data_IF_761059466451
#
_entry.id   IF_761059466451
#
_cell.length_a   1.000
_cell.length_b   1.000
_cell.length_c   1.000
_cell.angle_alpha   90.00
_cell.angle_beta   90.00
_cell.angle_gamma   90.00
#
_symmetry.space_group_name_H-M   'P 1'
#
loop_
_entity.id
_entity.type
_entity.pdbx_description
1 polymer ?
#
# COMPACT_ATOMS: atom_id res chain seq x y z
N UNK A 1 45.58 -17.73 35.91
CA UNK A 1 44.17 -17.48 35.86
C UNK A 1 43.64 -17.19 34.59
N UNK A 2 43.11 -17.29 33.58
CA UNK A 2 42.77 -17.89 32.41
C UNK A 2 42.33 -16.61 31.54
N UNK A 3 42.67 -16.39 30.20
CA UNK A 3 42.18 -16.08 29.22
C UNK A 3 40.96 -15.51 28.84
N UNK A 4 40.50 -14.53 28.43
CA UNK A 4 39.08 -14.30 27.92
C UNK A 4 39.67 -13.64 26.53
N UNK A 5 39.68 -13.26 25.45
CA UNK A 5 39.59 -12.95 24.65
C UNK A 5 38.06 -12.90 23.61
N UNK A 6 37.80 -11.73 23.47
CA UNK A 6 36.58 -11.51 22.72
C UNK A 6 36.58 -11.28 21.71
N UNK A 7 36.38 -12.60 20.59
CA UNK A 7 36.18 -12.18 19.18
C UNK A 7 34.88 -11.16 18.82
N UNK A 8 34.94 -9.95 18.47
CA UNK A 8 33.88 -9.15 17.77
C UNK A 8 34.02 -9.51 16.23
N UNK A 9 32.85 -10.55 16.25
CA UNK A 9 32.61 -10.63 15.06
C UNK A 9 31.71 -9.82 14.10
N UNK A 10 32.16 -8.97 13.95
CA UNK A 10 31.63 -8.05 12.98
C UNK A 10 31.54 -8.33 11.35
N UNK A 11 29.90 -8.83 11.27
CA UNK A 11 29.14 -9.36 10.38
C UNK A 11 29.11 -8.25 9.04
N UNK A 12 29.97 -8.22 8.49
CA UNK A 12 29.74 -7.34 7.12
C UNK A 12 28.79 -7.66 6.52
N UNK A 13 27.59 -7.28 6.36
CA UNK A 13 26.93 -7.64 5.21
C UNK A 13 27.23 -7.61 3.60
N UNK A 14 27.89 -9.07 2.91
CA UNK A 14 28.17 -8.88 1.33
C UNK A 14 26.81 -8.47 1.44
N UNK A 15 26.85 -7.45 0.51
CA UNK A 15 25.95 -6.85 -0.42
C UNK A 15 26.01 -7.42 -1.56
N UNK A 16 26.10 -8.36 -2.18
CA UNK A 16 26.06 -9.05 -3.25
C UNK A 16 25.38 -8.54 -4.44
N UNK A 17 26.25 -8.13 -5.55
CA UNK A 17 26.13 -8.03 -6.42
C UNK A 17 24.94 -7.55 -7.06
N UNK A 18 24.31 -6.16 -6.83
CA UNK A 18 22.57 -6.02 -7.86
C UNK A 18 22.62 -5.87 -9.24
N UNK A 19 22.66 -7.06 -9.44
CA UNK A 19 22.48 -7.53 -11.10
C UNK A 19 21.21 -6.41 -11.63
N UNK A 20 21.58 -5.54 -12.59
CA UNK A 20 20.65 -4.87 -13.51
C UNK A 20 19.61 -5.94 -14.32
N UNK A 21 18.49 -5.40 -13.94
CA UNK A 21 17.21 -6.25 -14.70
C UNK A 21 17.48 -6.09 -16.49
N UNK A 22 17.07 -7.22 -16.68
CA UNK A 22 17.09 -7.46 -18.17
C UNK A 22 16.15 -6.53 -18.69
N UNK A 23 15.94 -5.71 -20.08
CA UNK A 23 14.43 -5.37 -20.62
C UNK A 23 13.32 -6.20 -20.92
N UNK A 24 14.03 -7.63 -21.33
CA UNK A 24 12.70 -8.78 -20.72
C UNK A 24 11.77 -8.87 -19.75
N UNK A 25 13.00 -9.03 -18.19
CA UNK A 25 12.00 -9.06 -17.07
C UNK A 25 11.64 -7.75 -16.45
N UNK A 26 12.23 -6.17 -17.36
CA UNK A 26 11.00 -5.16 -17.48
C UNK A 26 9.98 -5.22 -17.91
N UNK A 27 9.83 -5.85 -19.10
CA UNK A 27 9.10 -5.54 -20.02
C UNK A 27 7.46 -6.81 -19.45
N UNK A 28 8.35 -7.92 -18.89
CA UNK A 28 7.60 -8.65 -18.04
C UNK A 28 6.26 -8.46 -17.17
N UNK A 29 7.43 -7.47 -16.15
CA UNK A 29 7.09 -6.81 -15.05
C UNK A 29 5.60 -5.79 -15.85
N UNK A 30 5.95 -5.41 -16.83
CA UNK A 30 4.86 -3.94 -17.11
C UNK A 30 3.65 -4.54 -17.74
N UNK A 31 3.53 -6.17 -18.11
CA UNK A 31 2.71 -6.77 -18.80
C UNK A 31 1.86 -7.62 -17.75
N UNK A 32 2.05 -7.59 -16.47
CA UNK A 32 1.47 -7.47 -15.12
C UNK A 32 0.59 -6.89 -15.17
N UNK A 33 0.61 -5.18 -15.44
CA UNK A 33 0.09 -4.23 -14.62
C UNK A 33 -1.46 -4.29 -15.38
N UNK A 34 -1.76 -5.26 -16.80
CA UNK A 34 -3.12 -5.18 -17.54
C UNK A 34 -4.21 -6.16 -16.96
N UNK A 35 -4.08 -6.49 -15.60
CA UNK A 35 -4.86 -7.01 -14.93
C UNK A 35 -5.55 -6.85 -13.43
N UNK A 36 -4.63 -5.11 -13.58
CA UNK A 36 -5.36 -4.86 -11.69
C UNK A 36 -6.94 -4.44 -12.10
N UNK A 37 -7.95 -5.74 -12.04
CA UNK A 37 -9.41 -5.41 -11.47
C UNK A 37 -9.87 -4.97 -10.36
N UNK A 38 -9.16 -3.66 -9.74
CA UNK A 38 -9.67 -3.34 -8.71
C UNK A 38 -10.84 -2.97 -8.61
N UNK A 39 -11.62 -3.89 -7.33
CA UNK A 39 -13.09 -3.89 -6.94
C UNK A 39 -13.82 -1.76 -6.44
N UNK A 40 -13.86 -1.43 -7.63
CA UNK A 40 -14.18 -0.39 -7.33
C UNK A 40 -15.54 0.05 -6.34
N UNK A 41 -15.64 0.83 -5.17
CA UNK A 41 -16.41 0.81 -4.13
C UNK A 41 -16.97 2.42 -4.63
N UNK A 42 -18.80 2.29 -4.54
CA UNK A 42 -18.91 3.89 -4.59
C UNK A 42 -18.96 4.45 -2.99
N UNK A 43 -18.44 5.59 -3.04
CA UNK A 43 -18.09 6.22 -1.46
C UNK A 43 -19.00 7.40 -1.77
N UNK A 44 -19.70 8.30 -0.31
CA UNK A 44 -20.87 8.85 -0.50
C UNK A 44 -20.01 9.85 1.17
N UNK A 45 -20.02 10.99 0.49
CA UNK A 45 -19.51 11.78 1.74
C UNK A 45 -21.04 12.33 2.52
N UNK A 46 -20.67 12.00 3.76
CA UNK A 46 -22.12 12.62 5.03
C UNK A 46 -22.17 14.07 4.88
N UNK A 47 -21.66 14.77 4.49
CA UNK A 47 -21.76 16.42 4.48
C UNK A 47 -21.89 16.92 3.49
N UNK A 48 -21.65 16.38 2.21
CA UNK A 48 -22.01 17.11 1.03
C UNK A 48 -22.75 16.50 0.00
N UNK A 49 -22.76 15.02 0.57
CA UNK A 49 -23.70 14.50 -0.49
C UNK A 49 -23.39 13.87 -1.45
N UNK A 50 -21.91 14.01 -1.77
CA UNK A 50 -20.72 14.02 -2.91
C UNK A 50 -20.86 12.39 -3.19
N UNK A 51 -21.10 11.79 -4.47
CA UNK A 51 -20.75 10.04 -4.49
C UNK A 51 -19.53 10.21 -5.34
N UNK A 52 -18.38 9.29 -5.18
CA UNK A 52 -17.07 9.34 -5.65
C UNK A 52 -16.96 7.34 -5.64
N UNK A 53 -16.31 7.43 -6.69
CA UNK A 53 -15.75 5.51 -7.54
C UNK A 53 -14.64 6.19 -6.85
N UNK A 54 -14.25 5.05 -5.66
CA UNK A 54 -12.54 4.40 -5.32
C UNK A 54 -12.28 3.04 -5.13
N UNK A 55 -11.24 3.11 -5.61
CA UNK A 55 -10.25 1.79 -5.87
C UNK A 55 -10.45 1.29 -4.05
N UNK A 56 -10.98 -0.22 -4.14
CA UNK A 56 -11.58 -0.31 -2.77
C UNK A 56 -9.98 -1.49 -1.95
N UNK A 57 -9.07 -1.76 -2.54
CA UNK A 57 -7.69 -1.79 -2.49
C UNK A 57 -7.36 -1.26 -1.56
N UNK A 58 -7.37 0.27 -2.53
CA UNK A 58 -6.52 1.56 -1.58
C UNK A 58 -7.28 1.39 -0.78
N UNK A 59 -8.65 1.68 -0.69
CA UNK A 59 -8.82 1.89 0.76
C UNK A 59 -9.33 0.70 2.06
N UNK A 60 -8.39 -0.55 1.59
CA UNK A 60 -8.66 -0.87 2.99
C UNK A 60 -7.10 -0.92 3.28
N UNK A 61 -6.21 -0.47 2.54
CA UNK A 61 -5.05 -0.93 3.07
C UNK A 61 -4.61 0.78 3.60
N UNK A 62 -5.54 1.77 3.44
CA UNK A 62 -5.49 3.08 4.38
C UNK A 62 -6.54 2.61 5.73
N UNK A 63 -7.29 1.60 5.82
CA UNK A 63 -8.21 1.41 6.70
C UNK A 63 -7.13 0.19 8.07
N UNK A 64 -6.42 -0.92 7.01
CA UNK A 64 -5.81 -1.55 8.01
C UNK A 64 -4.59 -0.75 8.49
N UNK A 65 -3.99 0.43 7.81
CA UNK A 65 -2.58 1.42 8.39
C UNK A 65 -3.59 2.48 9.53
N UNK A 66 -4.91 2.56 9.68
CA UNK A 66 -5.48 3.46 10.58
C UNK A 66 -6.07 2.64 11.29
N UNK A 67 -5.71 1.18 10.98
CA UNK A 67 -6.58 0.64 11.98
C UNK A 67 -8.14 0.16 12.12
N UNK A 68 -9.00 0.79 11.17
CA UNK A 68 -10.39 1.09 11.30
C UNK A 68 -10.51 -0.44 10.65
N UNK A 69 -12.19 -1.04 10.93
CA UNK A 69 -12.89 -1.89 10.42
C UNK A 69 -13.50 -1.26 9.06
N UNK A 70 -13.97 -0.07 8.68
CA UNK A 70 -14.58 0.08 7.78
C UNK A 70 -13.89 1.12 6.97
N UNK A 71 -14.33 1.02 5.56
CA UNK A 71 -13.82 1.74 4.51
C UNK A 71 -14.21 3.01 4.66
N UNK A 72 -12.93 3.66 4.73
CA UNK A 72 -13.49 5.11 5.37
C UNK A 72 -12.75 6.11 5.07
N UNK A 73 -13.16 7.67 3.90
CA UNK A 73 -11.90 7.85 3.58
C UNK A 73 -12.53 10.18 4.18
N UNK A 74 -11.59 10.99 4.00
CA UNK A 74 -11.38 12.10 3.43
C UNK A 74 -12.10 12.43 2.03
N UNK A 75 -13.33 13.25 2.30
CA UNK A 75 -13.91 13.65 1.18
C UNK A 75 -13.15 14.85 0.05
N UNK A 76 -12.38 14.51 -0.53
CA UNK A 76 -12.11 15.10 -1.52
C UNK A 76 -12.77 16.32 -2.46
N UNK A 77 -14.02 16.82 -2.30
CA UNK A 77 -14.30 17.56 -2.47
C UNK A 77 -14.82 18.85 -1.26
N UNK A 78 -14.94 18.68 -0.38
CA UNK A 78 -15.30 19.63 0.92
C UNK A 78 -14.10 19.17 1.79
N UNK A 79 -13.48 18.69 1.78
CA UNK A 79 -12.43 18.72 2.14
C UNK A 79 -12.50 18.48 3.73
N UNK A 80 -13.64 17.92 4.57
CA UNK A 80 -13.75 18.47 5.96
C UNK A 80 -15.18 17.03 6.20
N UNK A 81 -15.62 16.32 5.01
CA UNK A 81 -16.85 15.40 5.51
C UNK A 81 -16.09 14.40 5.34
N UNK A 82 -16.53 12.62 5.68
CA UNK A 82 -16.14 11.43 6.25
C UNK A 82 -16.93 10.62 4.63
N UNK A 83 -16.22 10.54 4.01
CA UNK A 83 -16.86 9.18 2.87
C UNK A 83 -17.05 7.94 3.50
N UNK A 84 -18.32 7.25 3.39
CA UNK A 84 -18.86 5.95 3.60
C UNK A 84 -18.84 4.99 2.42
N UNK A 85 -18.57 3.34 2.64
CA UNK A 85 -19.12 2.95 1.30
C UNK A 85 -20.54 2.67 1.22
N UNK A 86 -21.51 3.42 0.14
CA UNK A 86 -22.34 2.94 -0.28
C UNK A 86 -23.18 1.31 -0.79
N UNK A 87 -23.55 0.85 0.39
CA UNK A 87 -23.60 -0.75 -0.19
C UNK A 87 -24.87 -0.70 -0.82
N UNK A 88 -24.87 -0.94 -1.68
CA UNK A 88 -26.18 -1.52 -3.09
C UNK A 88 -27.08 -2.50 -2.47
#
# INVERSE_FOLDING_TARGET
>A
MTSRTKKDASTHQNISEVKPLTPEEVDEMLLHDDTYESDKVLMKCDRCGCEMELDGYILSEIAEADGDDELSCICMKCGKGTMHQVKK
#
